data_IF_152614793446
#
_entry.id   IF_152614793446
#
_cell.length_a   1.000
_cell.length_b   1.000
_cell.length_c   1.000
_cell.angle_alpha   90.00
_cell.angle_beta   90.00
_cell.angle_gamma   90.00
#
_symmetry.space_group_name_H-M   'P 1'
#
loop_
_entity.id
_entity.type
_entity.pdbx_description
1 polymer ?
#
# COMPACT_ATOMS: atom_id res chain seq x y z
N UNK A 1 6.87 4.85 6.82
CA UNK A 1 7.42 4.74 5.39
C UNK A 1 6.41 3.21 5.22
N UNK A 2 6.51 2.90 3.79
CA UNK A 2 5.84 1.55 2.76
C UNK A 2 7.35 1.26 2.56
N UNK A 3 7.24 -0.27 2.75
CA UNK A 3 8.21 -1.30 2.25
C UNK A 3 7.57 -2.31 1.19
N UNK A 4 7.98 -1.76 -0.33
CA UNK A 4 7.59 -2.28 -1.39
C UNK A 4 8.60 -3.66 -1.74
N UNK A 5 8.10 -4.64 -2.18
CA UNK A 5 9.23 -5.64 -2.98
C UNK A 5 10.11 -6.33 -1.86
N UNK A 6 9.02 -6.58 -0.72
CA UNK A 6 9.33 -7.09 0.37
C UNK A 6 10.06 -8.49 0.47
N UNK A 7 9.38 -8.86 -0.02
CA UNK A 7 9.11 -10.82 -0.27
C UNK A 7 8.32 -11.28 -1.79
N UNK A 8 8.76 -12.19 -2.19
CA UNK A 8 8.20 -12.97 -3.06
C UNK A 8 7.67 -14.52 -2.88
N UNK A 9 6.73 -14.89 -2.81
CA UNK A 9 5.93 -16.12 -2.72
C UNK A 9 5.86 -16.59 -4.30
N UNK A 10 7.00 -18.18 -3.35
CA UNK A 10 7.10 -18.65 -4.61
C UNK A 10 5.25 -20.04 -4.92
N UNK A 11 5.38 -20.96 -6.04
CA UNK A 11 4.18 -21.82 -6.35
C UNK A 11 4.30 -22.77 -5.23
N UNK A 12 5.25 -23.06 -4.35
CA UNK A 12 5.01 -24.18 -3.31
C UNK A 12 4.57 -22.61 -1.63
N UNK A 13 4.33 -22.15 -2.10
CA UNK A 13 4.17 -21.23 -0.70
C UNK A 13 5.22 -20.67 -0.05
N UNK A 14 6.48 -21.14 0.07
CA UNK A 14 7.47 -20.37 0.09
C UNK A 14 8.13 -18.60 -0.16
N UNK A 15 8.37 -18.18 1.07
CA UNK A 15 8.31 -16.94 1.22
C UNK A 15 10.12 -16.98 0.74
N UNK A 16 10.09 -15.56 -0.38
CA UNK A 16 11.88 -15.41 -0.89
C UNK A 16 11.78 -13.80 -0.10
N UNK A 17 13.08 -13.26 0.32
CA UNK A 17 13.29 -11.98 0.81
C UNK A 17 14.87 -11.82 -0.70
N UNK A 18 14.37 -11.63 -1.24
CA UNK A 18 15.52 -11.47 -2.49
C UNK A 18 16.16 -10.28 -2.65
N UNK A 19 16.29 -9.81 -1.77
CA UNK A 19 17.07 -8.16 -1.92
C UNK A 19 17.07 -7.73 0.49
N UNK A 20 17.02 -8.93 0.42
CA UNK A 20 17.13 -9.16 1.95
C UNK A 20 15.36 -8.59 2.51
N UNK A 21 15.75 -8.00 3.98
CA UNK A 21 14.62 -7.78 4.94
C UNK A 21 15.00 -6.58 5.76
N UNK A 22 13.69 -5.77 6.04
CA UNK A 22 13.70 -4.69 7.05
C UNK A 22 14.55 -3.75 7.37
N UNK A 23 15.09 -3.33 6.09
CA UNK A 23 15.42 -2.40 5.49
C UNK A 23 14.16 -1.33 5.62
N UNK A 24 13.02 -1.29 5.70
CA UNK A 24 11.64 -0.22 5.76
C UNK A 24 11.81 -0.13 7.25
N UNK A 25 11.70 -1.13 8.35
CA UNK A 25 11.64 -0.74 9.52
C UNK A 25 12.66 -0.26 9.71
N UNK A 26 14.28 -0.23 9.84
CA UNK A 26 15.37 0.41 10.35
C UNK A 26 15.06 1.87 10.01
N UNK A 27 14.81 2.03 8.73
CA UNK A 27 14.60 3.68 8.15
C UNK A 27 12.94 4.21 8.82
N UNK A 28 12.08 3.53 8.95
CA UNK A 28 10.81 3.93 10.41
C UNK A 28 11.56 4.48 10.85
N UNK A 29 12.29 3.64 12.22
CA UNK A 29 13.15 3.91 13.03
C UNK A 29 14.00 5.43 13.17
N UNK A 30 14.61 5.23 12.33
CA UNK A 30 15.70 6.67 12.14
C UNK A 30 14.98 7.81 11.66
N UNK A 31 13.67 7.76 11.17
CA UNK A 31 13.22 8.91 11.16
C UNK A 31 12.20 8.99 11.68
N UNK A 32 12.14 8.46 13.53
CA UNK A 32 10.61 8.60 13.96
C UNK A 32 9.33 8.52 13.09
N UNK A 33 9.07 7.39 12.46
CA UNK A 33 7.75 7.52 11.88
C UNK A 33 7.22 6.12 11.55
N UNK A 34 5.91 5.60 11.78
CA UNK A 34 5.68 4.37 11.46
C UNK A 34 5.87 3.43 10.07
N UNK A 35 5.60 2.40 10.25
CA UNK A 35 6.31 1.66 9.19
C UNK A 35 5.04 1.67 8.82
N UNK A 36 3.80 2.01 7.87
CA UNK A 36 2.52 1.61 7.42
C UNK A 36 2.25 0.34 6.86
N UNK A 37 3.32 -0.07 6.16
CA UNK A 37 2.85 -1.72 5.87
C UNK A 37 4.17 -2.19 4.74
N UNK A 38 3.79 -3.25 4.46
CA UNK A 38 5.52 -3.77 3.65
C UNK A 38 4.09 -4.76 2.05
N UNK A 39 4.60 -4.84 1.15
CA UNK A 39 3.37 -4.80 0.14
C UNK A 39 4.83 -6.07 -0.80
N UNK A 40 4.57 -6.87 -1.29
CA UNK A 40 4.78 -8.06 -2.10
C UNK A 40 5.18 -8.10 -3.33
N UNK A 41 6.15 -8.52 -3.76
CA UNK A 41 6.62 -8.49 -5.30
C UNK A 41 6.06 -9.18 -5.79
N UNK A 42 4.83 -8.68 -6.31
CA UNK A 42 3.65 -9.61 -7.72
C UNK A 42 3.80 -8.87 -8.69
N UNK A 43 3.80 -9.75 -9.56
CA UNK A 43 4.00 -9.32 -11.11
C UNK A 43 2.45 -8.08 -11.36
N UNK A 44 1.34 -8.94 -11.31
CA UNK A 44 0.22 -7.72 -11.26
C UNK A 44 0.40 -6.31 -10.26
N UNK A 45 0.97 -6.04 -10.03
CA UNK A 45 1.20 -4.50 -9.17
C UNK A 45 1.90 -4.11 -10.20
N UNK A 46 2.47 -4.07 -10.71
CA UNK A 46 3.02 -3.74 -11.89
C UNK A 46 2.62 -3.55 -12.82
N UNK A 47 2.35 -4.87 -13.99
CA UNK A 47 0.63 -5.13 -14.45
C UNK A 47 -0.35 -3.84 -14.70
N UNK A 48 -0.82 -3.76 -13.05
CA UNK A 48 -1.83 -3.24 -12.91
C UNK A 48 -1.80 -1.17 -13.12
N UNK A 49 -0.12 -1.27 -12.53
CA UNK A 49 0.27 -0.05 -12.80
C UNK A 49 0.67 0.51 -14.18
N UNK A 50 1.09 -0.34 -15.02
CA UNK A 50 1.20 0.17 -16.59
C UNK A 50 0.00 0.17 -17.51
N UNK A 51 -0.46 -0.83 -17.15
CA UNK A 51 -2.10 -0.19 -17.69
C UNK A 51 -3.28 0.61 -17.59
N UNK A 52 -2.66 0.95 -16.27
CA UNK A 52 -3.79 1.78 -14.90
C UNK A 52 -5.01 1.42 -14.80
N UNK A 53 -5.00 -0.08 -14.47
CA UNK A 53 -5.89 -0.53 -13.94
C UNK A 53 -5.14 -1.53 -12.68
N UNK A 54 -5.06 -0.42 -11.19
CA UNK A 54 -4.56 -0.66 -10.23
C UNK A 54 -5.34 -2.45 -9.63
N UNK A 55 -4.28 -3.32 -9.16
CA UNK A 55 -4.60 -4.50 -8.46
C UNK A 55 -5.24 -4.63 -7.69
N UNK A 56 -5.88 -3.04 -6.56
CA UNK A 56 -7.06 -3.16 -5.71
C UNK A 56 -8.33 -3.35 -6.49
N UNK A 57 -8.52 -2.82 -7.71
CA UNK A 57 -9.84 -2.82 -7.91
C UNK A 57 -9.55 -4.45 -9.19
N UNK A 58 -8.82 -4.66 -9.76
CA UNK A 58 -9.03 -5.69 -10.80
C UNK A 58 -8.83 -7.12 -9.89
N UNK A 59 -7.75 -7.18 -8.79
CA UNK A 59 -7.79 -8.51 -8.06
C UNK A 59 -8.27 -7.62 -6.29
N UNK A 60 -9.08 -7.63 -5.85
CA UNK A 60 -9.14 -7.12 -4.41
C UNK A 60 -8.95 -7.94 -3.25
N UNK A 61 -8.67 -9.12 -3.35
CA UNK A 61 -8.20 -10.15 -2.25
C UNK A 61 -7.04 -10.72 -2.77
N UNK A 62 -6.16 -10.36 -3.60
CA UNK A 62 -4.75 -10.94 -3.59
C UNK A 62 -3.82 -10.39 -2.39
N UNK A 63 -3.03 -11.44 -1.96
CA UNK A 63 -2.15 -10.42 -0.89
C UNK A 63 -1.59 -9.18 -0.94
N UNK A 64 -1.42 -8.41 -2.00
CA UNK A 64 -0.95 -7.09 -2.36
C UNK A 64 -1.86 -6.32 -2.24
N UNK A 65 -2.92 -6.40 -2.62
CA UNK A 65 -4.36 -5.53 -2.65
C UNK A 65 -4.69 -4.99 -0.91
N UNK A 66 -4.45 -6.68 -0.25
CA UNK A 66 -4.88 -6.78 1.04
C UNK A 66 -3.84 -5.93 1.77
N UNK A 67 -2.38 -5.56 1.56
CA UNK A 67 -1.64 -5.08 2.19
C UNK A 67 -2.15 -3.44 1.93
N UNK A 68 -2.17 -3.20 0.48
CA UNK A 68 -2.04 -2.00 0.11
C UNK A 68 -3.38 -0.54 0.92
N UNK A 69 -4.77 -2.00 0.68
CA UNK A 69 -6.04 -1.42 2.04
C UNK A 69 -5.35 -1.61 3.11
N UNK A 70 -4.77 -2.07 4.22
CA UNK A 70 -4.26 -1.73 5.13
C UNK A 70 -3.25 -0.79 5.47
N UNK A 71 -2.69 -1.17 4.39
CA UNK A 71 -2.07 0.73 4.47
C UNK A 71 -2.55 2.09 4.19
N UNK A 72 -3.64 2.26 3.58
CA UNK A 72 -4.58 3.14 3.38
C UNK A 72 -5.07 3.51 4.61
N UNK A 73 -5.72 2.15 5.21
CA UNK A 73 -6.30 2.48 6.21
C UNK A 73 -5.44 2.61 7.60
N UNK A 74 -4.59 2.64 7.50
CA UNK A 74 -3.60 3.25 8.62
C UNK A 74 -2.67 4.59 8.30
N UNK A 75 -2.96 4.92 7.31
CA UNK A 75 -2.69 6.48 6.76
C UNK A 75 -3.74 7.00 6.87
N UNK A 76 -4.99 6.65 6.73
CA UNK A 76 -6.01 7.30 7.55
C UNK A 76 -6.20 7.53 9.19
N UNK A 77 -5.51 6.96 9.74
CA UNK A 77 -5.08 6.62 11.36
C UNK A 77 -4.43 7.78 11.68
N UNK A 78 -3.73 8.26 10.68
CA UNK A 78 -2.46 8.95 10.94
C UNK A 78 -3.17 10.93 10.65
N UNK A 79 -4.13 10.72 9.87
CA UNK A 79 -4.46 12.17 9.11
C UNK A 79 -5.48 12.85 10.40
N UNK A 80 -5.39 14.30 10.44
CA UNK A 80 -6.46 15.01 11.41
C UNK A 80 -7.67 14.67 10.57
N UNK A 81 -8.71 14.34 11.76
CA UNK A 81 -10.32 14.26 11.60
C UNK A 81 -10.40 15.10 10.25
N UNK A 82 -11.35 14.58 8.99
CA UNK A 82 -11.42 14.95 7.66
C UNK A 82 -12.32 16.21 7.88
N UNK A 83 -11.56 17.48 7.79
CA UNK A 83 -12.25 19.12 7.90
C UNK A 83 -13.46 19.30 6.98
N UNK A 84 -14.29 19.17 7.12
CA UNK A 84 -15.74 19.65 6.23
C UNK A 84 -15.34 21.28 6.31
N UNK A 85 -14.71 21.31 4.98
CA UNK A 85 -14.72 22.57 4.78
C UNK A 85 -16.43 23.04 3.77
N UNK A 86 -17.58 23.65 4.80
CA UNK A 86 -18.49 23.72 3.89
C UNK A 86 -18.74 24.69 2.82
N UNK A 87 -17.54 25.69 2.84
CA UNK A 87 -17.59 26.54 1.40
C UNK A 87 -16.83 25.51 0.51
N UNK A 88 -16.74 24.00 0.40
CA UNK A 88 -16.56 23.66 -0.77
C UNK A 88 -17.95 22.08 -0.86
N UNK A 89 -18.89 22.64 -1.03
CA UNK A 89 -19.35 21.84 -1.59
C UNK A 89 -19.67 22.41 -3.17
N UNK A 90 -19.54 21.08 -3.65
CA UNK A 90 -19.40 21.25 -4.96
C UNK A 90 -20.91 20.81 -5.66
N UNK A 91 -21.01 22.11 -5.99
CA UNK A 91 -22.50 22.46 -7.15
C UNK A 91 -22.69 21.52 -8.18
N UNK A 92 -23.01 20.25 -8.18
CA UNK A 92 -23.35 19.59 -9.04
C UNK A 92 -24.69 20.56 -9.56
N UNK A 93 -23.89 21.02 -11.21
CA UNK A 93 -24.08 21.68 -12.24
C UNK A 93 -25.39 20.49 -12.74
N UNK A 94 -26.48 20.94 -12.92
CA UNK A 94 -27.71 20.34 -13.49
C UNK A 94 -27.49 19.75 -14.83
#
# INVERSE_FOLDING_TARGET
VIENMCWFTSNDGERHELFGAGGGELLARELDVPLLGQIALVPAVREGGDQGEPIVVREPDSEASRAIDAVAGRLLDLTPARIRLPQLRITTAG
#
